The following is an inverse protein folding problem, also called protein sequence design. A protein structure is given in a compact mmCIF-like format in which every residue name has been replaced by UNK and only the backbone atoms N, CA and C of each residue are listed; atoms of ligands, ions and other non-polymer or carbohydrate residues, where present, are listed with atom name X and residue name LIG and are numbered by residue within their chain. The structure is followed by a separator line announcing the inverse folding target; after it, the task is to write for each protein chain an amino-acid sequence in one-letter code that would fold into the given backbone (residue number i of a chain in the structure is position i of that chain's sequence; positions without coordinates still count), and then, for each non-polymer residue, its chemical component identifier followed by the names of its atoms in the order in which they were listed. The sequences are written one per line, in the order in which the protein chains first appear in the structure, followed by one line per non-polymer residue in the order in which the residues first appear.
data_IF_206488337518
#
_entry.id   IF_206488337518
#
_cell.length_a   1.000
_cell.length_b   1.000
_cell.length_c   1.000
_cell.angle_alpha   90.00
_cell.angle_beta   90.00
_cell.angle_gamma   90.00
#
_symmetry.space_group_name_H-M   'P 1'
#
loop_
_entity.id
_entity.type
_entity.pdbx_description
1 polymer ?
#
# COMPACT_ATOMS: atom_id res chain seq x y z
N UNK A 1 -39.59 17.74 2.99
CA UNK A 1 -39.15 16.61 2.14
C UNK A 1 -37.67 16.47 2.04
N UNK A 2 -37.17 16.03 3.43
CA UNK A 2 -35.62 15.24 2.94
C UNK A 2 -35.52 14.58 2.27
N UNK A 3 -34.04 14.35 1.63
CA UNK A 3 -34.01 13.90 0.63
C UNK A 3 -33.29 12.14 0.96
N UNK A 4 -33.23 11.36 0.66
CA UNK A 4 -32.80 9.71 1.55
C UNK A 4 -31.16 10.03 1.15
N UNK A 5 -30.45 10.81 0.31
CA UNK A 5 -29.29 10.72 0.03
C UNK A 5 -29.32 12.11 1.41
N UNK A 6 -29.89 12.67 2.31
CA UNK A 6 -29.19 13.03 3.72
C UNK A 6 -29.04 12.51 4.72
N UNK A 7 -30.32 12.07 4.70
CA UNK A 7 -30.45 11.01 5.97
C UNK A 7 -29.52 9.42 5.95
N UNK A 8 -28.88 9.36 4.69
CA UNK A 8 -27.56 7.97 4.37
C UNK A 8 -26.58 8.68 5.25
N UNK A 9 -25.73 10.28 5.08
CA UNK A 9 -25.16 10.76 5.61
C UNK A 9 -24.81 10.93 6.87
N UNK A 10 -26.12 11.58 7.63
CA UNK A 10 -26.21 11.44 8.97
C UNK A 10 -25.84 10.36 10.05
N UNK A 11 -26.28 9.14 9.12
CA UNK A 11 -25.84 7.42 10.15
C UNK A 11 -24.58 7.04 9.72
N UNK A 12 -23.52 7.61 9.08
CA UNK A 12 -22.35 7.13 8.90
C UNK A 12 -22.06 7.93 10.32
N UNK A 13 -22.18 8.79 10.48
CA UNK A 13 -21.28 10.08 11.48
C UNK A 13 -21.62 9.84 12.86
N UNK A 14 -22.25 8.75 13.24
CA UNK A 14 -22.85 8.75 14.74
C UNK A 14 -21.81 7.81 15.56
N UNK A 15 -21.25 7.01 14.75
CA UNK A 15 -20.27 5.87 15.51
C UNK A 15 -18.97 5.96 15.65
N UNK A 16 -18.57 7.40 15.08
CA UNK A 16 -16.78 7.77 14.88
C UNK A 16 -16.64 8.59 16.73
N UNK A 17 -15.12 8.50 17.31
CA UNK A 17 -15.03 8.79 18.19
C UNK A 17 -14.81 10.51 18.02
N UNK A 18 -15.58 11.41 19.16
CA UNK A 18 -15.04 12.47 19.33
C UNK A 18 -14.35 13.24 19.24
N UNK A 19 -12.87 12.79 18.76
CA UNK A 19 -11.42 13.05 18.89
C UNK A 19 -11.12 13.12 17.44
N UNK A 20 -11.67 12.30 16.42
CA UNK A 20 -11.88 12.29 14.87
C UNK A 20 -12.83 12.84 14.57
N UNK A 21 -13.80 13.93 15.31
CA UNK A 21 -14.80 14.78 14.29
C UNK A 21 -13.95 16.42 14.52
N UNK A 22 -13.20 16.29 15.43
CA UNK A 22 -12.56 18.09 15.77
C UNK A 22 -11.32 17.81 14.36
N UNK A 23 -10.64 16.68 14.26
CA UNK A 23 -9.75 16.87 13.05
C UNK A 23 -10.15 17.43 11.81
N UNK A 24 -11.23 17.26 11.44
CA UNK A 24 -12.37 17.00 9.95
C UNK A 24 -12.14 18.90 9.64
N UNK A 25 -11.77 19.79 10.33
CA UNK A 25 -12.13 21.34 10.35
C UNK A 25 -10.57 21.66 9.64
N UNK A 26 -9.45 20.96 9.28
CA UNK A 26 -8.52 21.68 8.13
C UNK A 26 -8.21 20.65 7.50
N UNK A 27 -8.04 21.03 6.42
CA UNK A 27 -7.58 20.18 4.96
C UNK A 27 -6.50 19.41 5.33
N UNK A 28 -7.04 18.07 6.30
CA UNK A 28 -5.61 17.36 6.39
C UNK A 28 -5.63 16.43 4.77
N UNK A 29 -4.40 16.83 4.00
CA UNK A 29 -4.14 15.56 3.27
C UNK A 29 -3.58 14.81 3.35
N UNK A 30 -4.11 13.64 3.75
CA UNK A 30 -3.55 12.77 4.43
C UNK A 30 -2.46 11.88 3.88
N UNK A 31 -1.43 11.24 4.12
CA UNK A 31 -0.77 10.79 3.73
C UNK A 31 -1.06 9.14 4.25
N UNK A 32 -0.86 7.89 2.87
CA UNK A 32 -0.63 6.70 3.10
C UNK A 32 0.65 5.91 2.79
N UNK A 33 0.96 4.89 3.39
CA UNK A 33 1.94 4.31 3.27
C UNK A 33 1.39 3.06 1.95
N UNK A 34 2.56 3.31 1.14
CA UNK A 34 1.77 2.25 0.38
C UNK A 34 3.34 0.86 0.37
N UNK A 35 2.61 -0.45 0.26
CA UNK A 35 3.90 -1.19 0.07
C UNK A 35 3.35 -2.39 -0.49
N UNK A 36 4.14 -2.63 -1.46
CA UNK A 36 4.13 -2.97 -2.81
C UNK A 36 4.93 -4.88 -2.69
N UNK A 37 4.11 -5.77 -2.28
CA UNK A 37 5.13 -6.72 -2.04
C UNK A 37 4.83 -7.52 -3.92
N UNK A 38 6.23 -8.11 -4.25
CA UNK A 38 5.70 -8.54 -5.92
C UNK A 38 6.75 -9.70 -6.25
N UNK A 39 6.94 -10.16 -7.67
CA UNK A 39 7.99 -10.89 -7.60
C UNK A 39 9.20 -10.15 -8.46
N UNK A 40 10.07 -10.62 -8.16
CA UNK A 40 11.99 -9.30 -8.31
C UNK A 40 12.09 -9.23 -9.64
N UNK A 41 11.01 -9.56 -10.69
CA UNK A 41 11.35 -9.12 -11.87
C UNK A 41 10.80 -7.92 -12.48
N UNK A 42 9.56 -7.94 -11.21
CA UNK A 42 8.56 -6.35 -11.67
C UNK A 42 9.08 -5.36 -10.79
N UNK A 43 10.12 -5.23 -10.40
CA UNK A 43 10.60 -3.96 -9.61
C UNK A 43 10.94 -3.38 -10.36
N UNK A 44 11.63 -3.19 -12.11
CA UNK A 44 11.69 -2.04 -12.94
C UNK A 44 10.16 -1.28 -12.90
N UNK A 45 9.32 -2.09 -13.79
CA UNK A 45 7.94 -1.53 -13.33
C UNK A 45 7.29 -0.95 -12.78
N UNK A 46 7.67 -1.23 -11.18
CA UNK A 46 6.78 -0.37 -10.27
C UNK A 46 8.11 1.04 -10.38
N UNK A 47 8.87 0.54 -10.35
CA UNK A 47 10.03 2.05 -9.93
C UNK A 47 9.57 3.06 -11.19
N UNK A 48 9.34 2.85 -12.74
CA UNK A 48 8.89 3.50 -13.21
C UNK A 48 7.37 4.63 -13.41
N UNK A 49 6.72 3.54 -12.86
CA UNK A 49 5.23 3.87 -12.09
C UNK A 49 5.39 4.41 -11.09
N UNK A 50 6.10 4.37 -9.97
CA UNK A 50 5.96 5.67 -9.02
C UNK A 50 6.36 6.87 -9.20
N UNK A 51 7.63 6.91 -10.78
CA UNK A 51 8.63 8.11 -10.74
C UNK A 51 7.57 8.52 -11.80
N UNK A 52 6.73 8.11 -12.73
CA UNK A 52 5.54 8.64 -13.68
C UNK A 52 4.77 9.54 -12.64
N UNK A 53 4.22 9.12 -11.72
CA UNK A 53 3.21 9.79 -10.24
C UNK A 53 4.48 10.82 -9.73
N UNK A 54 5.40 11.22 -10.04
CA UNK A 54 6.20 12.40 -8.92
C UNK A 54 6.24 11.85 -7.33
N UNK A 55 6.28 10.14 -7.33
CA UNK A 55 6.26 9.63 -5.82
C UNK A 55 7.70 9.94 -5.43
N UNK A 56 8.80 10.76 -4.67
CA UNK A 56 9.50 10.86 -3.61
C UNK A 56 9.67 10.31 -2.54
N UNK A 57 11.27 9.44 -2.74
CA UNK A 57 11.33 8.44 -1.95
C UNK A 57 10.79 6.87 -1.97
N UNK A 58 11.31 6.31 -1.97
CA UNK A 58 11.21 4.08 -2.08
C UNK A 58 12.11 3.56 -1.29
N UNK A 59 11.63 2.95 -0.96
CA UNK A 59 12.24 1.80 0.14
C UNK A 59 12.81 0.41 -0.64
N UNK A 60 13.56 -0.56 -0.59
CA UNK A 60 13.31 -1.48 -1.10
C UNK A 60 13.85 -2.78 0.24
N UNK A 61 13.64 -4.12 0.26
CA UNK A 61 13.93 -5.39 0.65
C UNK A 61 13.39 -6.20 0.38
N UNK A 62 14.48 -7.16 0.11
CA UNK A 62 14.35 -8.51 -0.10
C UNK A 62 13.71 -9.33 0.87
N UNK A 63 12.35 -9.73 0.72
CA UNK A 63 11.83 -10.59 1.60
C UNK A 63 11.66 -11.65 1.14
N UNK A 64 11.18 -13.04 2.29
CA UNK A 64 10.63 -14.08 1.64
C UNK A 64 9.22 -14.36 2.11
N UNK A 65 8.34 -14.81 1.05
CA UNK A 65 6.65 -14.56 0.84
C UNK A 65 6.75 -16.35 0.69
N UNK A 66 4.95 -16.30 1.48
CA UNK A 66 4.05 -17.39 0.85
C UNK A 66 2.63 -17.43 0.98
N UNK A 67 1.61 -18.31 0.02
CA UNK A 67 0.70 -17.34 0.00
C UNK A 67 -0.62 -18.83 0.13
N UNK A 68 -1.21 -18.45 -0.31
CA UNK A 68 -2.37 -19.08 -0.32
C UNK A 68 -2.75 -20.68 -0.43
N UNK A 69 -1.62 -20.52 -1.93
CA UNK A 69 -1.26 -22.19 -2.38
C UNK A 69 -0.24 -22.90 -1.56
N UNK A 70 -0.82 -23.65 -0.56
CA UNK A 70 -0.22 -24.74 0.42
C UNK A 70 0.54 -25.23 -0.57
N UNK A 71 1.75 -25.11 -0.46
CA UNK A 71 3.14 -25.22 -1.24
C UNK A 71 2.94 -26.45 -1.75
N UNK A 72 3.24 -26.70 -2.82
CA UNK A 72 3.62 -28.22 -3.67
C UNK A 72 4.44 -28.63 -2.57
N UNK A 73 3.50 -29.79 -1.87
CA UNK A 73 4.62 -30.61 -1.27
C UNK A 73 5.37 -31.32 -2.10
N UNK A 74 6.58 -31.32 -2.73
CA UNK A 74 7.60 -31.71 -2.99
C UNK A 74 8.06 -32.76 -2.15
N UNK A 75 7.70 -33.91 -2.25
CA UNK A 75 8.11 -34.82 -1.48
C UNK A 75 9.55 -35.80 -1.76
N UNK A 76 10.58 -35.13 -1.28
CA UNK A 76 11.90 -35.76 -1.27
C UNK A 76 12.40 -36.64 -0.33
N UNK A 77 12.34 -37.82 -0.59
CA UNK A 77 13.09 -38.54 0.18
C UNK A 77 12.73 -38.59 1.64
N UNK A 78 11.07 -38.84 1.85
CA UNK A 78 10.40 -38.95 3.42
C UNK A 78 10.72 -38.00 4.29
N UNK A 79 11.32 -36.92 4.26
CA UNK A 79 11.42 -35.54 5.39
C UNK A 79 10.48 -34.67 4.59
N UNK A 80 9.19 -34.16 5.27
CA UNK A 80 8.28 -33.02 5.15
C UNK A 80 9.15 -32.00 5.07
N UNK A 81 9.87 -31.20 4.22
CA UNK A 81 10.21 -29.75 5.01
C UNK A 81 9.03 -29.22 3.95
N UNK A 82 8.62 -28.64 5.24
CA UNK A 82 6.94 -28.03 5.11
C UNK A 82 7.14 -26.62 4.71
N UNK A 83 6.69 -26.19 3.85
CA UNK A 83 6.78 -24.48 2.98
C UNK A 83 8.04 -24.32 2.52
N UNK A 84 8.04 -24.51 0.91
CA UNK A 84 9.53 -23.46 0.31
C UNK A 84 8.67 -21.70 0.30
N UNK A 85 9.65 -20.96 0.90
CA UNK A 85 9.43 -19.80 1.21
C UNK A 85 9.68 -19.37 -0.16
N UNK A 86 9.25 -18.25 -1.13
CA UNK A 86 9.79 -17.65 -2.54
C UNK A 86 10.09 -16.23 -2.10
N UNK A 87 11.51 -15.85 -2.68
CA UNK A 87 11.85 -14.91 -2.87
C UNK A 87 11.26 -14.07 -3.23
N UNK A 88 10.61 -12.37 -2.75
CA UNK A 88 9.83 -11.43 -3.37
C UNK A 88 10.40 -10.58 -3.25
N UNK A 89 10.08 -9.33 -3.56
CA UNK A 89 10.50 -7.87 -3.34
C UNK A 89 9.30 -6.89 -2.80
N UNK A 90 9.63 -6.35 -1.85
CA UNK A 90 9.06 -5.46 -0.97
C UNK A 90 9.59 -4.06 -1.39
N UNK A 91 8.32 -3.02 -1.85
CA UNK A 91 8.52 -1.83 -2.26
C UNK A 91 7.61 -0.82 -1.02
N UNK A 92 8.52 -0.30 -0.40
CA UNK A 92 7.55 0.59 0.27
C UNK A 92 7.78 2.04 -0.01
N UNK A 93 6.78 3.11 0.02
CA UNK A 93 6.50 4.42 0.12
C UNK A 93 5.75 5.03 0.69
N UNK A 94 6.11 6.38 0.90
CA UNK A 94 4.50 7.35 1.66
C UNK A 94 4.41 8.35 0.47
N UNK A 95 3.18 8.31 0.20
CA UNK A 95 2.86 9.56 -0.48
C UNK A 95 1.55 10.33 -0.30
N UNK A 96 0.93 11.44 -1.15
CA UNK A 96 -0.04 11.87 -0.59
C UNK A 96 -1.46 11.19 -1.02
N UNK A 97 -2.38 11.08 -0.27
CA UNK A 97 -3.52 10.36 -0.59
C UNK A 97 -4.28 10.58 -1.62
N UNK A 98 -4.33 11.64 -2.58
CA UNK A 98 -4.96 11.74 -3.95
C UNK A 98 -3.85 11.21 -4.55
N UNK A 99 -2.39 10.15 -4.85
CA UNK A 99 -2.16 9.76 -5.69
C UNK A 99 -2.20 8.45 -5.65
N UNK A 100 -2.81 7.93 -4.37
CA UNK A 100 -2.43 6.44 -3.87
C UNK A 100 -3.55 5.62 -5.08
N UNK A 101 -4.85 6.16 -5.52
CA UNK A 101 -5.52 5.21 -6.31
C UNK A 101 -4.91 4.84 -7.36
N UNK A 102 -4.75 6.23 -7.82
CA UNK A 102 -3.83 6.10 -9.69
C UNK A 102 -2.49 5.82 -9.69
N UNK A 103 -1.59 5.78 -8.65
CA UNK A 103 -0.50 4.44 -8.11
C UNK A 103 -0.82 3.56 -8.08
N UNK A 104 -1.74 3.03 -7.07
CA UNK A 104 -1.91 1.24 -7.36
C UNK A 104 -2.65 0.70 -8.59
N UNK A 105 -3.47 1.18 -8.77
CA UNK A 105 -3.97 1.02 -10.25
C UNK A 105 -3.07 0.72 -11.15
N UNK A 106 -2.43 2.02 -11.39
CA UNK A 106 -1.40 1.63 -12.60
C UNK A 106 -0.20 0.23 -12.34
N UNK A 107 0.02 0.24 -10.62
CA UNK A 107 0.81 -1.22 -10.66
C UNK A 107 -0.01 -2.29 -10.82
N UNK A 108 -0.94 -2.45 -10.67
CA UNK A 108 -2.25 -3.42 -11.16
C UNK A 108 -2.24 -3.89 -12.40
N UNK A 109 -1.97 -2.75 -13.25
CA UNK A 109 -2.46 -2.74 -14.64
C UNK A 109 -0.94 -3.65 -15.14
N UNK A 110 0.17 -3.24 -14.78
CA UNK A 110 1.17 -3.43 -15.36
C UNK A 110 2.04 -4.33 -14.99
N UNK A 111 1.85 -4.94 -13.54
CA UNK A 111 2.68 -5.74 -12.38
C UNK A 111 1.68 -7.28 -12.63
N UNK A 112 0.45 -7.08 -12.88
CA UNK A 112 -0.48 -8.11 -13.04
C UNK A 112 -0.08 -8.94 -14.24
N UNK A 113 0.09 -10.80 -14.12
CA UNK A 113 0.09 -11.47 -15.13
C UNK A 113 -1.04 -12.09 -15.28
N UNK A 114 -1.36 -12.18 -14.14
CA UNK A 114 -3.04 -13.24 -14.01
C UNK A 114 -2.37 -14.37 -13.11
N UNK A 115 -1.38 -14.79 -13.20
CA UNK A 115 -0.72 -16.16 -12.53
C UNK A 115 -0.54 -15.84 -10.70
N UNK A 116 -0.37 -17.01 -10.55
CA UNK A 116 -0.20 -17.11 -8.93
C UNK A 116 1.36 -16.24 -8.26
N UNK A 117 1.46 -15.89 -7.37
CA UNK A 117 2.29 -14.54 -6.67
C UNK A 117 2.48 -13.46 -7.69
N UNK A 118 1.93 -13.13 -8.30
CA UNK A 118 2.28 -11.80 -8.89
C UNK A 118 2.07 -10.53 -7.38
N UNK A 119 1.47 -11.03 -6.26
CA UNK A 119 1.59 -9.77 -4.97
C UNK A 119 0.77 -9.39 -4.47
N UNK A 120 0.71 -8.32 -3.21
CA UNK A 120 -0.31 -7.75 -2.82
C UNK A 120 0.30 -6.29 -2.71
N UNK A 121 -0.63 -5.08 -2.65
CA UNK A 121 -0.39 -3.95 -2.17
C UNK A 121 -0.89 -3.59 -0.97
N UNK A 122 -0.49 -3.72 0.09
CA UNK A 122 -1.30 -2.75 1.37
C UNK A 122 -1.46 -1.45 1.48
N UNK A 123 -2.03 -1.07 2.09
CA UNK A 123 -2.20 0.25 2.15
C UNK A 123 -2.75 0.68 3.73
N UNK A 124 -1.67 2.10 4.47
CA UNK A 124 -1.92 2.35 5.61
C UNK A 124 -2.17 3.30 6.13
N UNK A 125 -2.33 4.07 6.93
CA UNK A 125 -2.63 5.57 7.39
C UNK A 125 -1.13 6.25 7.54
N UNK A 126 -0.59 7.54 7.28
CA UNK A 126 0.61 7.88 8.14
C UNK A 126 0.18 8.90 8.11
N UNK A 127 -0.10 9.34 9.95
CA UNK A 127 -0.31 10.63 10.43
C UNK A 127 0.50 11.83 10.21
N UNK A 128 2.46 11.45 10.41
CA UNK A 128 3.19 12.73 10.08
C UNK A 128 4.28 11.85 9.20
N UNK A 129 4.86 13.04 9.26
CA UNK A 129 6.48 12.77 8.20
C UNK A 129 7.26 13.55 8.53
N UNK A 130 8.61 14.03 8.75
CA UNK A 130 9.73 14.66 9.30
C UNK A 130 10.87 13.85 8.26
N UNK A 131 11.12 15.23 7.30
CA UNK A 131 12.31 15.70 6.76
C UNK A 131 13.35 16.06 7.51
N UNK A 132 14.44 15.08 7.88
CA UNK A 132 15.57 15.19 8.64
C UNK A 132 16.39 16.43 8.32
N UNK A 133 16.83 16.79 6.72
CA UNK A 133 17.60 18.02 6.65
C UNK A 133 17.04 19.16 7.09
N UNK A 134 15.48 18.74 6.44
CA UNK A 134 15.31 20.50 6.65
C UNK A 134 14.31 20.76 8.14
N UNK A 135 13.71 19.92 8.86
CA UNK A 135 12.70 19.67 9.82
C UNK A 135 10.68 20.29 9.17
N UNK A 136 11.15 19.89 7.58
CA UNK A 136 9.55 20.02 6.72
C UNK A 136 9.04 18.98 7.56
N UNK A 137 7.54 19.37 7.74
CA UNK A 137 6.55 18.19 8.39
C UNK A 137 5.38 18.06 7.16
N UNK A 138 4.76 16.99 7.33
CA UNK A 138 3.65 16.78 6.49
C UNK A 138 3.84 15.83 5.21
N UNK A 139 3.05 16.72 4.28
CA UNK A 139 3.39 16.83 2.89
C UNK A 139 4.47 17.98 1.92
N UNK A 140 5.04 18.41 3.51
CA UNK A 140 6.27 19.41 2.55
C UNK A 140 7.54 18.17 2.88
N UNK A 141 7.32 17.30 3.67
CA UNK A 141 8.63 16.61 4.11
C UNK A 141 8.90 15.44 2.88
N UNK A 142 7.47 15.22 2.33
CA UNK A 142 7.86 14.07 1.44
C UNK A 142 8.36 14.75 -0.13
#
# INVERSE_FOLDING_TARGET
MGTIQEQRRSDQEIGMPFFLKIKKRRNYIMMKKVVVVIKPEKLTDVKHILEAHKVSGLMISNIMGYGNQKGFTQKYRGNELNSNLLPKIKVESVMPEEVVEKVTKDIVNTVRTGEFGDGKIFISPVEEAIRIRTGETGKDAL
#
